data_IF_118618473021
#
_entry.id   IF_118618473021
#
_cell.length_a   1.000
_cell.length_b   1.000
_cell.length_c   1.000
_cell.angle_alpha   90.00
_cell.angle_beta   90.00
_cell.angle_gamma   90.00
#
_symmetry.space_group_name_H-M   'P 1'
#
loop_
_entity.id
_entity.type
_entity.pdbx_description
1 polymer ?
#
# COMPACT_ATOMS: atom_id res chain seq x y z
N UNK A 1 8.41 18.22 18.42
CA UNK A 1 8.52 17.16 16.99
C UNK A 1 9.28 15.63 17.24
N UNK A 2 10.54 15.62 17.46
CA UNK A 2 10.86 14.54 17.52
C UNK A 2 11.19 13.78 19.14
N UNK A 3 10.24 14.63 20.18
CA UNK A 3 10.18 14.20 21.35
C UNK A 3 8.61 13.50 21.71
N UNK A 4 8.07 13.62 20.70
CA UNK A 4 6.75 13.39 20.81
C UNK A 4 6.61 11.92 20.21
N UNK A 5 7.59 11.76 19.16
CA UNK A 5 7.96 10.72 18.43
C UNK A 5 8.64 9.54 19.32
N UNK A 6 9.48 10.04 19.80
CA UNK A 6 10.65 8.92 21.14
C UNK A 6 9.44 8.74 21.92
N UNK A 7 8.76 9.75 22.58
CA UNK A 7 7.68 8.52 23.60
C UNK A 7 6.49 7.93 23.25
N UNK A 8 6.35 7.99 21.94
CA UNK A 8 5.23 7.37 20.86
C UNK A 8 5.78 5.68 20.68
N UNK A 9 7.00 5.65 20.72
CA UNK A 9 7.75 4.24 20.71
C UNK A 9 8.77 3.88 22.21
N UNK A 10 8.03 4.56 22.63
CA UNK A 10 8.16 3.87 24.51
C UNK A 10 7.32 3.54 25.14
N UNK A 11 6.33 3.34 24.34
CA UNK A 11 4.90 3.18 24.77
C UNK A 11 4.35 1.24 25.28
N UNK A 12 4.12 0.81 26.22
CA UNK A 12 4.26 -0.73 26.15
C UNK A 12 3.76 -1.67 24.81
N UNK A 13 3.83 -2.54 24.62
CA UNK A 13 3.73 -3.35 23.77
C UNK A 13 2.21 -3.51 23.41
N UNK A 14 1.77 -3.83 24.13
CA UNK A 14 -0.03 -4.15 24.32
C UNK A 14 -0.81 -3.24 23.14
N UNK A 15 -0.64 -1.94 23.00
CA UNK A 15 -1.35 -1.52 21.86
C UNK A 15 -0.22 -1.51 20.52
N UNK A 16 0.84 -2.18 20.38
CA UNK A 16 1.57 -2.30 19.57
C UNK A 16 1.00 -3.36 18.36
N UNK A 17 0.46 -4.50 19.36
CA UNK A 17 0.36 -5.61 19.03
C UNK A 17 -1.15 -5.52 18.28
N UNK A 18 -2.10 -4.52 18.70
CA UNK A 18 -3.36 -4.24 18.07
C UNK A 18 -3.13 -3.32 16.53
N UNK A 19 -1.76 -3.03 16.87
CA UNK A 19 -1.70 -1.84 15.31
C UNK A 19 -0.74 -2.91 14.43
N UNK A 20 -0.09 -3.46 15.14
CA UNK A 20 0.99 -4.40 13.74
C UNK A 20 -0.35 -5.43 12.94
N UNK A 21 -1.89 -5.72 13.07
CA UNK A 21 -2.54 -6.38 12.53
C UNK A 21 -3.14 -5.43 11.87
N UNK A 22 -2.86 -3.81 11.58
CA UNK A 22 -4.16 -3.35 11.06
C UNK A 22 -3.69 -2.60 9.74
N UNK A 23 -2.35 -2.91 9.34
CA UNK A 23 -1.79 -2.67 8.09
C UNK A 23 -0.86 -3.95 7.28
N UNK A 24 -1.15 -3.45 5.87
CA UNK A 24 -0.13 -4.30 5.45
C UNK A 24 0.86 -3.30 4.77
N UNK A 25 2.39 -3.53 4.55
CA UNK A 25 3.06 -2.87 4.13
C UNK A 25 3.67 -3.24 3.17
N UNK A 26 3.66 -2.80 1.42
CA UNK A 26 4.53 -3.42 0.61
C UNK A 26 5.77 -2.86 0.14
N UNK A 27 6.51 -3.44 -0.60
CA UNK A 27 7.93 -3.41 -0.97
C UNK A 27 7.62 -2.15 -1.73
N UNK A 28 8.89 -1.46 -1.82
CA UNK A 28 9.10 0.01 -2.53
C UNK A 28 9.00 -0.21 -3.98
N UNK A 29 9.19 -0.99 -4.58
CA UNK A 29 9.31 -2.24 -5.86
C UNK A 29 7.60 -2.27 -6.13
N UNK A 30 6.72 -2.53 -5.60
CA UNK A 30 5.44 -3.12 -6.31
C UNK A 30 4.96 -2.22 -7.26
N UNK A 31 4.68 -1.13 -6.49
CA UNK A 31 4.29 -0.19 -7.72
C UNK A 31 4.59 -0.42 -9.55
N UNK A 32 5.54 -0.36 -8.93
CA UNK A 32 6.93 -0.35 -10.17
C UNK A 32 6.75 -1.52 -10.98
N UNK A 33 6.46 -2.73 -10.18
CA UNK A 33 6.93 -4.04 -10.68
C UNK A 33 5.13 -4.04 -11.88
N UNK A 34 3.94 -3.60 -11.29
CA UNK A 34 2.71 -3.51 -11.72
C UNK A 34 2.92 -2.58 -12.83
N UNK A 35 3.70 -1.52 -12.88
CA UNK A 35 4.23 -0.69 -14.13
C UNK A 35 4.72 -1.62 -14.92
N UNK A 36 5.80 -1.99 -14.77
CA UNK A 36 6.40 -2.90 -15.79
C UNK A 36 5.60 -4.19 -15.89
N UNK A 37 4.69 -4.47 -15.91
CA UNK A 37 3.14 -5.66 -16.56
C UNK A 37 4.20 -7.13 -15.69
N UNK A 38 4.57 -6.73 -14.18
CA UNK A 38 5.04 -8.37 -13.69
C UNK A 38 3.46 -9.38 -13.85
N UNK A 39 4.04 -10.60 -13.70
CA UNK A 39 3.03 -11.39 -13.74
C UNK A 39 2.29 -11.58 -12.66
N UNK A 40 1.06 -12.03 -12.72
CA UNK A 40 0.11 -12.41 -11.21
C UNK A 40 1.12 -13.29 -10.23
N UNK A 41 1.82 -14.38 -10.89
CA UNK A 41 2.55 -15.44 -10.05
C UNK A 41 3.83 -14.69 -9.16
N UNK A 42 4.62 -13.48 -9.80
CA UNK A 42 5.40 -12.79 -9.27
C UNK A 42 4.78 -11.46 -8.37
N UNK A 43 3.68 -11.09 -9.10
CA UNK A 43 2.73 -10.51 -7.70
C UNK A 43 2.18 -11.02 -6.43
N UNK A 44 1.76 -12.18 -6.91
CA UNK A 44 1.30 -12.92 -5.32
C UNK A 44 2.61 -13.07 -4.43
N UNK A 45 3.53 -13.85 -4.82
CA UNK A 45 4.96 -13.76 -4.09
C UNK A 45 5.34 -12.87 -3.92
N UNK A 46 5.20 -12.11 -3.55
CA UNK A 46 5.37 -10.74 -2.94
C UNK A 46 4.86 -9.97 -2.09
N UNK A 47 3.35 -9.83 -2.72
CA UNK A 47 2.51 -9.30 -1.71
C UNK A 47 1.64 -10.11 -0.81
N UNK A 48 1.96 -11.86 -1.02
CA UNK A 48 1.57 -12.87 -0.08
C UNK A 48 1.82 -13.01 1.32
N UNK A 49 3.34 -12.74 1.78
CA UNK A 49 3.54 -12.75 2.98
C UNK A 49 3.05 -11.11 3.91
N UNK A 50 2.42 -10.44 2.88
CA UNK A 50 2.36 -8.89 3.93
C UNK A 50 0.98 -9.53 4.76
N UNK A 51 -0.09 -10.56 3.77
CA UNK A 51 -1.59 -11.06 4.56
C UNK A 51 -2.42 -9.86 4.14
N UNK A 52 -2.16 -8.97 2.94
CA UNK A 52 -2.92 -7.99 3.09
C UNK A 52 -4.39 -7.90 2.60
N UNK A 53 -5.11 -8.79 2.25
CA UNK A 53 -6.76 -9.35 2.82
C UNK A 53 -7.25 -9.69 4.04
N UNK A 54 -6.29 -9.72 4.95
CA UNK A 54 -6.51 -9.55 6.88
C UNK A 54 -6.65 -8.27 6.79
N UNK A 55 -6.20 -7.21 6.23
CA UNK A 55 -5.76 -6.12 6.85
C UNK A 55 -6.34 -4.83 6.40
N UNK A 56 -7.00 -4.02 6.48
CA UNK A 56 -7.50 -2.88 6.22
C UNK A 56 -6.55 -1.24 5.88
N UNK A 57 -5.69 -1.26 5.97
CA UNK A 57 -4.70 -0.18 5.46
C UNK A 57 -3.69 -0.88 4.48
N UNK A 58 -3.54 -0.70 3.35
CA UNK A 58 -2.66 -1.14 2.69
C UNK A 58 -1.28 0.24 2.01
N UNK A 59 -0.40 0.16 3.06
CA UNK A 59 0.77 0.81 2.84
C UNK A 59 1.22 0.38 1.58
N UNK A 60 1.60 1.80 0.79
CA UNK A 60 2.42 1.73 -0.50
C UNK A 60 3.24 2.53 -0.90
N UNK A 61 4.66 2.41 -0.27
CA UNK A 61 5.63 3.43 -0.44
C UNK A 61 6.00 3.45 -2.20
N UNK A 62 6.13 4.89 -2.58
CA UNK A 62 6.26 5.14 -3.75
C UNK A 62 8.15 5.90 -4.03
N UNK A 63 8.59 5.41 -4.84
CA UNK A 63 9.92 6.35 -5.30
C UNK A 63 9.89 6.83 -6.16
N UNK A 64 9.51 7.96 -6.16
CA UNK A 64 10.15 8.68 -7.70
C UNK A 64 10.96 9.21 -7.84
N UNK A 65 12.23 8.22 -9.26
CA UNK A 65 13.44 8.59 -9.53
C UNK A 65 13.73 9.68 -9.44
N UNK A 66 12.72 10.78 -10.84
CA UNK A 66 13.13 11.77 -11.62
C UNK A 66 13.63 12.80 -10.30
N UNK A 67 12.79 12.72 -9.58
CA UNK A 67 12.01 13.73 -8.39
C UNK A 67 13.70 13.23 -7.20
N UNK A 68 13.85 12.35 -6.77
CA UNK A 68 14.61 12.00 -5.93
C UNK A 68 13.59 11.84 -4.40
N UNK A 69 12.32 11.34 -4.91
CA UNK A 69 11.49 11.71 -4.11
C UNK A 69 10.86 10.92 -3.55
N UNK A 70 10.23 10.82 -2.13
CA UNK A 70 9.34 9.47 -1.58
C UNK A 70 7.89 10.22 -1.04
N UNK A 71 7.00 8.99 -1.93
CA UNK A 71 5.60 9.92 -1.51
C UNK A 71 5.22 8.17 -0.83
N UNK A 72 4.31 8.28 0.02
CA UNK A 72 3.22 7.19 0.50
C UNK A 72 1.71 7.47 -0.35
N UNK A 73 1.07 6.47 -0.64
CA UNK A 73 -0.44 5.90 -0.68
C UNK A 73 -0.92 5.21 0.02
N UNK A 74 -1.76 5.17 0.80
CA UNK A 74 -2.76 4.82 1.75
C UNK A 74 -3.72 3.99 1.13
N UNK A 75 -4.17 2.74 1.40
CA UNK A 75 -5.30 2.37 0.43
C UNK A 75 -5.68 1.86 1.52
N UNK A 76 -7.49 2.54 1.89
CA UNK A 76 -8.24 1.96 3.03
C UNK A 76 -9.19 1.48 2.21
N UNK A 77 -9.33 0.48 2.41
CA UNK A 77 -10.31 -0.72 1.73
C UNK A 77 -11.41 -0.63 2.76
N UNK A 78 -11.55 0.18 3.75
CA UNK A 78 -12.86 -0.37 4.56
C UNK A 78 -13.90 1.14 4.34
N UNK A 79 -13.05 1.70 3.98
CA UNK A 79 -13.86 3.63 3.48
C UNK A 79 -13.80 3.57 1.60
N UNK A 80 -13.14 2.74 1.28
CA UNK A 80 -13.08 2.35 -0.39
C UNK A 80 -12.48 3.71 -0.86
N UNK A 81 -11.43 4.07 -0.21
CA UNK A 81 -10.30 5.78 -0.49
C UNK A 81 -8.57 5.36 -0.99
N UNK A 82 -8.00 6.17 -1.32
CA UNK A 82 -6.67 6.45 -1.66
C UNK A 82 -6.06 7.64 -1.62
N UNK A 83 -5.52 7.47 -0.08
CA UNK A 83 -4.87 8.85 0.60
C UNK A 83 -3.46 8.85 -0.11
N UNK A 84 -3.19 9.79 -1.02
CA UNK A 84 -2.02 10.18 -1.05
C UNK A 84 -0.98 10.65 -0.57
N UNK A 85 0.20 10.94 0.44
CA UNK A 85 0.91 11.74 0.86
C UNK A 85 2.10 12.07 0.41
N UNK A 86 2.29 13.34 0.50
CA UNK A 86 3.55 14.11 -0.53
C UNK A 86 4.18 14.96 1.02
N UNK A 87 4.72 14.92 1.44
CA UNK A 87 5.48 15.83 2.54
C UNK A 87 6.30 17.45 1.86
N UNK A 88 6.85 17.54 0.70
CA UNK A 88 6.77 18.22 -0.42
C UNK A 88 5.70 19.52 -0.75
N UNK A 89 4.70 18.63 -0.81
CA UNK A 89 2.95 19.28 -1.53
C UNK A 89 3.60 19.32 -2.86
N UNK A 90 4.65 18.85 -3.48
CA UNK A 90 5.06 19.28 -4.71
C UNK A 90 3.64 18.50 -5.87
N UNK A 91 2.96 19.29 -6.07
CA UNK A 91 2.35 19.56 -7.41
C UNK A 91 3.11 18.38 -8.35
N UNK A 92 3.58 17.51 -8.11
CA UNK A 92 4.66 16.25 -9.31
C UNK A 92 4.01 16.08 -10.16
N UNK A 93 4.46 15.63 -11.52
CA UNK A 93 3.98 14.80 -12.91
C UNK A 93 3.39 13.53 -12.76
N UNK A 94 4.02 12.94 -11.29
CA UNK A 94 3.75 11.66 -11.25
C UNK A 94 2.65 10.83 -10.93
N UNK A 95 1.36 11.98 -9.92
CA UNK A 95 0.91 11.70 -9.07
C UNK A 95 -0.38 10.90 -10.46
N UNK A 96 -0.51 10.90 -11.40
CA UNK A 96 -1.64 10.60 -12.13
C UNK A 96 -1.41 9.08 -12.66
N UNK A 97 -0.16 8.91 -12.67
CA UNK A 97 0.03 7.31 -13.26
C UNK A 97 0.17 6.94 -12.18
N UNK A 98 0.78 6.75 -10.94
CA UNK A 98 0.62 5.99 -9.29
C UNK A 98 -0.55 5.76 -9.37
N UNK A 99 -1.68 6.64 -9.60
CA UNK A 99 -3.32 6.57 -9.37
C UNK A 99 -3.38 5.04 -9.92
N UNK A 100 -3.12 5.51 -11.47
CA UNK A 100 -3.76 4.45 -12.02
C UNK A 100 -2.72 3.19 -12.07
N UNK A 101 -1.94 3.11 -11.45
CA UNK A 101 -0.70 1.97 -11.72
C UNK A 101 -1.42 1.12 -9.75
N UNK A 102 -1.66 2.02 -8.97
CA UNK A 102 -2.28 1.83 -7.95
C UNK A 102 -3.84 1.13 -7.75
N UNK A 103 -4.14 1.40 -8.96
CA UNK A 103 -5.79 0.90 -9.12
C UNK A 103 -5.52 -0.47 -9.67
N UNK A 104 -4.84 -0.74 -10.69
CA UNK A 104 -4.09 -1.60 -11.66
C UNK A 104 -3.56 -2.85 -10.27
N UNK A 105 -2.82 -2.10 -9.21
CA UNK A 105 -2.03 -3.08 -8.12
C UNK A 105 -3.53 -3.45 -7.09
N UNK A 106 -4.28 -2.64 -6.99
CA UNK A 106 -5.70 -3.11 -6.17
C UNK A 106 -6.17 -4.33 -6.81
N UNK A 107 -6.81 -4.36 -8.16
CA UNK A 107 -7.43 -4.86 -8.63
C UNK A 107 -6.90 -6.27 -9.13
N UNK A 108 -5.63 -6.22 -9.49
CA UNK A 108 -5.11 -7.44 -9.23
C UNK A 108 -4.88 -8.48 -7.89
N UNK A 109 -4.35 -7.59 -6.79
CA UNK A 109 -4.84 -8.14 -6.05
C UNK A 109 -5.58 -8.63 -5.11
N UNK A 110 -6.74 -7.79 -5.20
CA UNK A 110 -7.96 -9.01 -5.13
C UNK A 110 -8.10 -10.04 -5.92
N UNK A 111 -8.06 -9.97 -7.18
CA UNK A 111 -8.37 -11.08 -7.90
C UNK A 111 -7.56 -12.14 -7.13
N UNK A 112 -6.59 -11.85 -7.18
CA UNK A 112 -5.22 -13.16 -6.55
C UNK A 112 -5.73 -13.34 -5.23
N UNK A 113 -5.99 -12.23 -4.71
CA UNK A 113 -6.56 -12.76 -2.82
C UNK A 113 -7.72 -13.60 -3.19
N UNK A 114 -8.72 -13.31 -3.59
CA UNK A 114 -10.24 -14.33 -4.75
C UNK A 114 -9.61 -15.82 -4.72
N UNK A 115 -8.69 -15.74 -5.76
CA UNK A 115 -8.06 -17.02 -6.30
C UNK A 115 -7.82 -17.96 -5.21
N UNK A 116 -7.07 -17.31 -4.49
CA UNK A 116 -6.31 -18.17 -3.41
C UNK A 116 -6.84 -18.44 -2.50
N UNK A 117 -8.55 -17.90 -2.32
CA UNK A 117 -9.84 -18.50 -1.22
C UNK A 117 -9.03 -17.14 0.06
N UNK A 118 -8.39 -16.21 -0.23
CA UNK A 118 -8.75 -15.33 0.43
C UNK A 118 -9.12 -13.75 0.11
N UNK A 119 -11.23 -14.47 0.54
CA UNK A 119 -11.99 -13.47 0.32
C UNK A 119 -11.66 -11.96 0.40
N UNK A 120 -12.18 -11.21 -0.61
CA UNK A 120 -12.00 -9.59 -0.33
C UNK A 120 -12.93 -9.02 -1.15
N UNK A 121 -14.22 -8.23 -0.43
CA UNK A 121 -15.60 -8.06 -0.23
C UNK A 121 -14.98 -6.43 -1.43
N UNK A 122 -14.30 -6.12 -1.80
CA UNK A 122 -13.82 -4.44 -2.89
C UNK A 122 -14.58 -4.91 -4.05
N UNK A 123 -15.36 -3.77 -4.44
CA UNK A 123 -16.24 -3.48 -5.44
C UNK A 123 -15.30 -3.25 -6.54
N UNK A 124 -14.41 -3.77 -7.65
CA UNK A 124 -13.68 -3.11 -8.63
C UNK A 124 -14.87 -3.39 -10.02
N UNK A 125 -15.24 -2.12 -10.07
CA UNK A 125 -15.53 -2.03 -11.31
C UNK A 125 -15.07 -1.93 -12.62
N UNK A 126 -15.26 -3.12 -13.57
CA UNK A 126 -14.57 -4.07 -14.77
C UNK A 126 -14.34 -2.24 -15.78
#
# INVERSE_FOLDING_TARGET
LAAALLNLLSEPASLHMATVNTCAVFSTHELRRVRYKCTDDVLWKHAHPTKFWEKPLWLIPIHWIEEEHWVLAVVDVGHQQILFFDSLGVQGHGWRQDIQDIMILITRLVVLANRHQHQLHVTTEE
#
